data_IF_961432663998
#
_entry.id   IF_961432663998
#
_cell.length_a   1.000
_cell.length_b   1.000
_cell.length_c   1.000
_cell.angle_alpha   90.00
_cell.angle_beta   90.00
_cell.angle_gamma   90.00
#
_symmetry.space_group_name_H-M   'P 1'
#
loop_
_entity.id
_entity.type
_entity.pdbx_description
1 polymer ?
#
# COMPACT_ATOMS: atom_id res chain seq x y z
N UNK A 1 24.58 6.47 -26.35
CA UNK A 1 23.71 5.20 -27.02
C UNK A 1 22.52 5.32 -26.42
N UNK A 2 22.04 6.27 -26.05
CA UNK A 2 20.58 6.38 -24.80
C UNK A 2 19.49 6.48 -25.14
N UNK A 3 19.80 7.22 -26.64
CA UNK A 3 18.31 8.23 -27.46
C UNK A 3 17.23 6.97 -28.10
N UNK A 4 18.09 5.98 -28.72
CA UNK A 4 17.13 5.02 -29.34
C UNK A 4 16.21 4.35 -28.57
N UNK A 5 16.37 3.87 -27.55
CA UNK A 5 15.27 3.18 -26.36
C UNK A 5 14.54 3.70 -26.14
N UNK A 6 14.79 5.01 -25.58
CA UNK A 6 12.99 6.02 -25.58
C UNK A 6 12.57 6.42 -26.56
N UNK A 7 12.68 6.24 -27.82
CA UNK A 7 11.84 6.48 -28.80
C UNK A 7 10.47 5.23 -29.06
N UNK A 8 10.87 4.28 -28.96
CA UNK A 8 10.10 2.99 -29.13
C UNK A 8 9.12 2.78 -27.89
N UNK A 9 9.48 3.18 -27.00
CA UNK A 9 8.98 3.22 -25.10
C UNK A 9 7.35 4.60 -25.42
N UNK A 10 7.47 5.46 -26.41
CA UNK A 10 6.59 6.55 -26.30
C UNK A 10 5.68 5.93 -28.03
N UNK A 11 5.91 4.91 -28.83
CA UNK A 11 5.14 4.72 -29.85
C UNK A 11 3.77 3.35 -29.32
N UNK A 12 4.48 2.93 -28.21
CA UNK A 12 3.34 1.59 -27.48
C UNK A 12 2.38 2.34 -26.56
N UNK A 13 1.37 2.57 -26.73
CA UNK A 13 0.18 3.01 -26.10
C UNK A 13 -0.79 1.82 -25.75
N UNK A 14 -0.68 0.97 -26.31
CA UNK A 14 -1.15 -0.75 -25.28
C UNK A 14 -0.96 -1.26 -24.23
N UNK A 15 0.84 -1.15 -23.72
CA UNK A 15 1.44 -1.47 -22.90
C UNK A 15 1.04 -0.87 -21.74
N UNK A 16 0.87 0.36 -22.13
CA UNK A 16 0.37 1.80 -20.53
C UNK A 16 -1.01 1.06 -20.31
N UNK A 17 -2.26 0.57 -21.14
CA UNK A 17 -3.57 0.73 -20.95
C UNK A 17 -3.38 -0.38 -20.19
N UNK A 18 -2.74 -1.71 -20.41
CA UNK A 18 -2.64 -3.12 -19.98
C UNK A 18 -2.00 -2.62 -18.56
N UNK A 19 -1.40 -2.18 -18.22
CA UNK A 19 -0.25 -1.20 -16.79
C UNK A 19 -1.74 -1.03 -16.13
N UNK A 20 -2.12 -0.14 -16.83
CA UNK A 20 -3.80 1.08 -16.15
C UNK A 20 -4.99 -0.17 -15.28
N UNK A 21 -5.13 -0.83 -16.21
CA UNK A 21 -6.04 -2.10 -15.99
C UNK A 21 -5.50 -3.37 -14.74
N UNK A 22 -4.19 -3.92 -14.80
CA UNK A 22 -3.93 -4.40 -13.56
C UNK A 22 -3.67 -4.01 -12.85
N UNK A 23 -3.28 -2.65 -12.33
CA UNK A 23 -3.22 -1.49 -10.79
C UNK A 23 -5.24 -1.72 -10.68
N UNK A 24 -6.17 -0.96 -11.37
CA UNK A 24 -7.30 -1.14 -10.68
C UNK A 24 -7.61 -2.39 -10.52
N UNK A 25 -7.60 -3.01 -10.93
CA UNK A 25 -7.54 -5.03 -10.98
C UNK A 25 -7.23 -4.77 -9.41
N UNK A 26 -6.00 -4.48 -9.14
CA UNK A 26 -5.35 -5.16 -7.93
C UNK A 26 -5.47 -4.36 -6.86
N UNK A 27 -6.18 -2.82 -7.08
CA UNK A 27 -6.84 -1.98 -5.84
C UNK A 27 -8.61 -2.49 -5.84
N UNK A 28 -9.15 -3.24 -6.94
CA UNK A 28 -10.59 -3.66 -6.61
C UNK A 28 -10.67 -4.56 -5.46
N UNK A 29 -9.44 -5.58 -5.87
CA UNK A 29 -8.95 -6.60 -4.49
C UNK A 29 -8.97 -6.52 -4.10
N UNK A 30 -7.83 -5.75 -3.32
CA UNK A 30 -7.11 -5.30 -2.12
C UNK A 30 -7.70 -4.72 -1.01
N UNK A 31 -8.32 -3.38 -1.69
CA UNK A 31 -9.17 -2.16 -0.82
C UNK A 31 -10.29 -2.64 -0.09
N UNK A 32 -11.07 -3.34 -0.89
CA UNK A 32 -12.17 -4.57 -0.17
C UNK A 32 -11.42 -5.44 1.40
N UNK A 33 -10.58 -6.11 1.34
CA UNK A 33 -9.94 -6.78 2.15
C UNK A 33 -9.69 -5.67 3.48
N UNK A 34 -8.78 -4.86 2.69
CA UNK A 34 -8.37 -3.78 3.69
C UNK A 34 -9.03 -2.96 4.37
N UNK A 35 -10.36 -2.82 3.70
CA UNK A 35 -11.22 -2.48 4.88
C UNK A 35 -12.08 -2.35 5.55
N UNK A 36 -11.93 -3.74 6.08
CA UNK A 36 -12.44 -4.89 7.38
C UNK A 36 -11.86 -4.22 8.48
N UNK A 37 -10.31 -3.55 8.48
CA UNK A 37 -9.87 -3.23 9.97
C UNK A 37 -8.81 -1.73 10.08
N UNK A 38 -9.26 -1.35 9.06
CA UNK A 38 -8.53 0.01 8.42
C UNK A 38 -9.09 0.81 7.41
N UNK A 39 -8.96 2.00 7.82
CA UNK A 39 -9.93 3.12 6.49
C UNK A 39 -8.80 3.74 5.60
N UNK A 40 -8.96 3.04 4.22
CA UNK A 40 -8.64 2.87 3.44
C UNK A 40 -9.71 3.35 2.03
N UNK A 41 -9.23 4.00 0.99
CA UNK A 41 -9.70 4.44 -0.43
C UNK A 41 -9.09 4.08 -1.66
N UNK A 42 -9.70 3.68 -2.71
CA UNK A 42 -9.01 3.84 -3.92
C UNK A 42 -8.25 4.99 -4.77
N UNK A 43 -7.14 5.04 -5.18
CA UNK A 43 -6.60 6.83 -5.19
C UNK A 43 -7.12 6.59 -6.55
N UNK A 44 -7.19 8.25 -6.54
CA UNK A 44 -7.67 8.59 -8.48
C UNK A 44 -6.78 7.38 -9.22
N UNK A 45 -5.59 7.88 -9.11
CA UNK A 45 -3.98 7.23 -9.74
C UNK A 45 -3.10 7.09 -8.78
N UNK A 46 -2.78 6.01 -9.70
CA UNK A 46 -0.89 5.80 -8.86
C UNK A 46 -1.26 3.96 -8.43
N UNK A 47 -0.33 3.77 -7.90
CA UNK A 47 -0.37 1.96 -7.52
C UNK A 47 0.15 2.40 -5.80
N UNK A 48 -0.29 3.56 -4.89
CA UNK A 48 0.20 3.41 -3.65
C UNK A 48 -1.13 3.68 -2.77
N UNK A 49 -1.34 2.80 -1.79
CA UNK A 49 -2.71 2.91 -0.75
C UNK A 49 -2.22 4.33 0.43
N UNK A 50 -3.17 5.06 0.81
CA UNK A 50 -2.38 5.62 2.00
C UNK A 50 -3.69 5.61 2.85
N UNK A 51 -3.28 4.16 4.32
CA UNK A 51 -4.00 3.75 4.70
C UNK A 51 -4.08 4.10 5.79
N UNK A 52 -5.27 4.50 6.80
CA UNK A 52 -5.17 5.02 8.42
C UNK A 52 -5.69 3.89 9.18
N UNK A 53 -4.60 3.78 10.27
CA UNK A 53 -4.55 2.64 11.13
C UNK A 53 -5.54 3.52 12.17
N UNK A 54 -5.97 1.84 12.37
CA UNK A 54 -6.45 1.95 14.06
C UNK A 54 -5.69 2.26 15.01
N UNK A 55 -4.11 1.70 15.03
CA UNK A 55 -2.85 1.93 16.14
C UNK A 55 -2.03 2.62 15.40
N UNK A 56 -0.95 2.70 16.25
CA UNK A 56 0.55 3.49 16.18
C UNK A 56 0.87 2.23 15.07
N UNK A 57 1.45 3.74 13.78
CA UNK A 57 2.25 3.32 12.52
C UNK A 57 3.50 2.65 12.44
N UNK A 58 4.21 2.81 13.76
CA UNK A 58 5.50 1.88 13.82
C UNK A 58 4.84 0.53 14.45
N UNK A 59 3.95 0.54 15.47
CA UNK A 59 3.81 -0.86 16.06
C UNK A 59 3.26 -1.62 14.59
N UNK A 60 2.50 -1.05 13.81
CA UNK A 60 1.81 -1.85 12.75
C UNK A 60 3.13 -2.05 11.79
N UNK A 61 4.17 -2.07 11.47
CA UNK A 61 4.55 -1.92 10.65
C UNK A 61 6.06 -2.93 11.36
N UNK A 62 6.45 -2.79 12.29
CA UNK A 62 7.34 -3.24 13.23
C UNK A 62 6.20 -5.09 13.66
N UNK A 63 5.09 -5.07 13.82
CA UNK A 63 4.16 -6.23 14.21
C UNK A 63 4.17 -6.84 13.17
N UNK A 64 3.71 -6.56 11.75
CA UNK A 64 3.79 -7.15 10.65
C UNK A 64 5.02 -7.82 10.08
N UNK A 65 5.95 -7.18 10.11
CA UNK A 65 7.20 -7.66 9.57
C UNK A 65 7.71 -9.07 10.84
N UNK A 66 7.23 -8.82 12.10
CA UNK A 66 7.53 -9.74 12.86
C UNK A 66 6.82 -11.01 13.00
N UNK A 67 5.49 -10.94 12.79
CA UNK A 67 4.75 -12.28 12.22
C UNK A 67 4.06 -12.39 10.93
N UNK A 68 4.54 -11.69 9.81
CA UNK A 68 3.92 -11.91 8.83
C UNK A 68 4.95 -11.56 7.67
N UNK A 69 5.96 -11.43 7.88
CA UNK A 69 7.15 -10.81 7.02
C UNK A 69 6.84 -9.96 5.65
N UNK A 70 5.54 -9.04 6.23
CA UNK A 70 4.86 -8.67 5.40
C UNK A 70 5.96 -6.99 5.50
N UNK A 71 5.91 -6.52 4.55
CA UNK A 71 7.02 -5.12 4.62
C UNK A 71 5.70 -3.41 4.25
N UNK A 72 5.73 -2.71 5.41
CA UNK A 72 5.29 -1.55 4.51
C UNK A 72 5.93 -0.19 5.60
N UNK A 73 5.47 1.07 4.74
CA UNK A 73 6.33 1.99 4.95
C UNK A 73 5.29 2.44 6.45
N UNK A 74 5.80 3.27 7.77
CA UNK A 74 5.27 4.42 8.40
C UNK A 74 5.01 5.60 7.80
N UNK A 75 3.88 6.10 7.51
CA UNK A 75 3.65 7.39 7.34
C UNK A 75 4.01 8.92 7.91
N UNK A 76 4.57 8.01 9.01
CA UNK A 76 5.21 9.31 9.49
C UNK A 76 6.63 9.69 9.26
N UNK A 77 7.13 8.99 8.41
CA UNK A 77 8.75 8.60 7.93
C UNK A 77 8.55 9.90 6.85
N UNK A 78 7.25 9.66 5.91
CA UNK A 78 7.06 10.25 5.02
C UNK A 78 6.32 11.97 5.02
N UNK A 79 6.52 12.32 5.95
CA UNK A 79 5.87 13.69 6.51
C UNK A 79 7.05 14.16 7.40
N UNK A 80 6.82 15.70 7.71
CA UNK A 80 7.92 16.87 8.88
C UNK A 80 6.96 17.09 9.68
N UNK A 81 7.12 17.15 11.00
CA UNK A 81 6.48 17.23 12.18
C UNK A 81 6.42 19.20 12.00
N UNK A 82 6.01 20.06 11.76
CA UNK A 82 5.73 21.22 12.23
C UNK A 82 4.52 21.48 13.08
N UNK A 83 4.81 22.72 14.41
CA UNK A 83 4.26 23.10 15.56
C UNK A 83 3.40 21.67 15.82
N UNK A 84 4.63 20.65 16.62
CA UNK A 84 4.00 19.39 17.56
C UNK A 84 2.61 18.50 16.06
N UNK A 85 2.56 18.61 14.96
CA UNK A 85 1.70 17.97 14.11
C UNK A 85 2.96 17.57 13.16
N UNK A 86 2.72 15.96 12.59
CA UNK A 86 2.95 15.10 11.58
C UNK A 86 1.65 14.38 10.83
N UNK A 87 1.34 15.18 9.84
CA UNK A 87 0.19 14.53 9.15
C UNK A 87 0.41 13.13 8.74
N UNK A 88 2.05 12.44 8.56
CA UNK A 88 2.42 11.06 8.65
C UNK A 88 1.49 9.74 9.61
N UNK A 89 1.78 10.49 10.79
CA UNK A 89 0.93 9.62 12.17
C UNK A 89 -0.16 8.98 12.04
N UNK A 90 0.43 7.67 12.24
CA UNK A 90 -1.19 6.72 11.99
C UNK A 90 -1.84 6.44 11.16
N UNK A 91 -0.69 6.55 9.78
CA UNK A 91 -1.20 6.23 8.23
C UNK A 91 -0.30 5.41 7.99
N UNK A 92 -0.10 4.39 7.11
CA UNK A 92 0.79 3.37 5.96
C UNK A 92 0.76 3.61 5.02
N UNK A 93 1.87 3.84 3.96
CA UNK A 93 1.99 3.54 2.82
C UNK A 93 2.04 1.95 2.63
N UNK A 94 1.13 1.60 1.18
CA UNK A 94 0.96 0.53 0.97
C UNK A 94 1.30 0.41 -0.78
N UNK A 95 2.04 -0.03 -1.11
CA UNK A 95 2.75 -0.39 -3.05
C UNK A 95 2.24 -1.42 -3.38
N UNK A 96 1.09 -1.33 -4.15
CA UNK A 96 0.73 -2.49 -4.85
C UNK A 96 1.29 -2.82 -6.02
N UNK A 97 2.59 -3.18 -5.92
CA UNK A 97 3.46 -3.51 -7.47
C UNK A 97 3.62 -4.50 -7.66
N UNK A 98 3.56 -5.64 -6.34
CA UNK A 98 3.87 -7.11 -6.56
C UNK A 98 2.60 -7.56 -7.45
N UNK A 99 2.72 -9.18 -8.23
CA UNK A 99 1.17 -9.74 -8.65
C UNK A 99 0.19 -9.49 -8.24
N UNK A 100 -1.21 -10.21 -8.80
CA UNK A 100 -2.38 -9.68 -7.85
C UNK A 100 -2.60 -10.84 -6.62
N UNK A 101 -1.91 -11.80 -6.51
CA UNK A 101 -1.94 -13.01 -5.89
C UNK A 101 -0.99 -12.64 -4.91
N UNK A 102 -0.15 -12.43 -5.21
CA UNK A 102 0.59 -11.51 -3.68
C UNK A 102 0.01 -10.64 -3.01
N UNK A 103 -0.36 -9.23 -3.62
CA UNK A 103 -1.27 -8.12 -3.07
C UNK A 103 -2.54 -8.81 -2.21
N UNK A 104 -2.98 -9.75 -2.91
CA UNK A 104 -4.47 -10.33 -2.19
C UNK A 104 -3.91 -11.22 -0.71
N UNK A 105 -3.13 -11.75 -0.96
CA UNK A 105 -2.57 -12.00 0.40
C UNK A 105 -1.64 -11.50 1.39
N UNK A 106 -1.09 -10.28 0.83
CA UNK A 106 -0.41 -9.49 1.56
C UNK A 106 -1.79 -8.83 2.39
N UNK A 107 -2.85 -8.26 1.69
CA UNK A 107 -4.00 -7.81 2.08
C UNK A 107 -4.84 -8.64 3.37
N UNK A 108 -4.57 -10.09 3.44
CA UNK A 108 -5.24 -11.28 4.31
C UNK A 108 -4.37 -10.98 5.07
N UNK A 109 -3.17 -11.41 5.38
CA UNK A 109 -1.80 -11.40 6.57
C UNK A 109 -2.62 -9.94 7.36
N UNK A 110 -2.29 -8.43 6.55
CA UNK A 110 -2.80 -7.34 7.35
C UNK A 110 -3.91 -7.37 7.91
N UNK A 111 -5.29 -8.14 7.72
CA UNK A 111 -6.37 -8.28 8.32
C UNK A 111 -5.53 -9.26 9.05
N UNK A 112 -5.12 -10.66 9.46
CA UNK A 112 -4.94 -11.26 10.39
C UNK A 112 -4.09 -10.61 11.49
N UNK A 113 -3.23 -10.02 11.00
CA UNK A 113 -2.21 -9.29 12.14
C UNK A 113 -2.92 -8.23 12.83
N UNK A 114 -4.38 -7.64 12.08
CA UNK A 114 -4.46 -6.19 13.14
C UNK A 114 -5.78 -7.35 13.85
N UNK A 115 -6.42 -8.20 13.18
CA UNK A 115 -7.61 -8.69 14.22
C UNK A 115 -6.99 -9.50 15.10
N UNK A 116 -5.81 -9.93 15.27
CA UNK A 116 -5.12 -10.39 16.57
C UNK A 116 -4.73 -9.40 17.54
N UNK A 117 -4.20 -8.09 16.81
CA UNK A 117 -3.69 -6.87 17.97
C UNK A 117 -4.89 -6.44 18.68
N UNK A 118 -6.17 -6.61 17.84
CA UNK A 118 -7.04 -5.88 18.35
C UNK A 118 -7.73 -6.72 19.49
N UNK A 119 -7.62 -8.04 19.55
CA UNK A 119 -8.10 -9.40 20.37
C UNK A 119 -7.38 -9.35 21.91
N UNK A 120 -5.96 -8.65 21.63
CA UNK A 120 -5.16 -8.49 23.25
C UNK A 120 -5.15 -7.44 23.44
N UNK A 121 -5.43 -6.30 23.19
CA UNK A 121 -5.33 -5.05 23.36
C UNK A 121 -7.14 -4.69 24.32
#
# INVERSE_FOLDING_TARGET
HHQAASIVAWNDESHVQDNRVLYREKMQAVVPILQQVMSVEIPAAGFCLWAKLPIDDERFAQTLYAEQHVKVLPGQYLARTVNDYNPGVGYSRLALVHSLDVCIEAAERIVACLSEINRVG
#
